data_IF_617939333367
#
_entry.id   IF_617939333367
#
_cell.length_a   1.000
_cell.length_b   1.000
_cell.length_c   1.000
_cell.angle_alpha   90.00
_cell.angle_beta   90.00
_cell.angle_gamma   90.00
#
_symmetry.space_group_name_H-M   'P 1'
#
loop_
_entity.id
_entity.type
_entity.pdbx_description
1 polymer ?
#
# COMPACT_ATOMS: atom_id res chain seq x y z
N UNK A 1 39.33 -14.93 -0.20
CA UNK A 1 40.11 -13.88 0.16
C UNK A 1 39.83 -12.33 -0.63
N UNK A 2 38.69 -11.69 0.71
CA UNK A 2 38.42 -10.44 -0.20
C UNK A 2 39.32 -9.30 -0.67
N UNK A 3 39.43 -8.28 -1.42
CA UNK A 3 40.18 -7.02 -1.31
C UNK A 3 40.30 -6.25 -0.01
N UNK A 4 39.05 -6.27 0.65
CA UNK A 4 39.14 -5.90 1.76
C UNK A 4 40.26 -6.44 3.10
N UNK A 5 40.22 -7.75 2.99
CA UNK A 5 41.45 -8.23 3.95
C UNK A 5 42.47 -7.70 3.23
N UNK A 6 43.15 -7.10 2.43
CA UNK A 6 44.45 -6.46 1.82
C UNK A 6 44.26 -5.46 2.18
N UNK A 7 43.55 -4.82 2.27
CA UNK A 7 43.43 -3.27 2.64
C UNK A 7 43.78 -2.61 4.05
N UNK A 8 43.09 -3.95 5.23
CA UNK A 8 43.35 -3.69 6.25
C UNK A 8 44.63 -4.04 6.77
N UNK A 9 45.14 -5.08 6.12
CA UNK A 9 46.58 -5.65 6.16
C UNK A 9 47.53 -5.03 5.65
N UNK A 10 47.27 -3.49 5.00
CA UNK A 10 47.92 -2.83 4.56
C UNK A 10 48.52 -1.25 5.02
N UNK A 11 46.56 -1.08 5.91
CA UNK A 11 46.90 -0.06 7.01
C UNK A 11 47.00 -0.33 8.76
N UNK A 12 47.62 -1.86 8.62
CA UNK A 12 48.54 -1.79 10.00
C UNK A 12 49.64 -1.89 9.80
N UNK A 13 50.33 -2.45 8.78
CA UNK A 13 51.65 -2.18 8.97
C UNK A 13 52.46 -0.94 8.53
N UNK A 14 52.01 0.40 8.57
CA UNK A 14 52.69 1.52 9.17
C UNK A 14 52.30 2.33 10.16
N UNK A 15 51.15 2.02 11.28
CA UNK A 15 50.83 2.85 12.51
C UNK A 15 51.22 1.62 13.78
N UNK A 16 51.42 0.37 13.79
CA UNK A 16 50.95 -0.37 15.46
C UNK A 16 52.66 -0.16 16.02
N UNK A 17 52.66 -0.21 17.04
CA UNK A 17 53.73 -0.35 17.96
C UNK A 17 53.66 -0.93 18.92
N UNK A 18 52.52 -1.88 19.64
CA UNK A 18 52.08 -2.95 19.84
C UNK A 18 51.33 -4.79 19.50
N UNK A 19 51.84 -5.30 19.70
CA UNK A 19 51.68 -6.41 19.43
C UNK A 19 50.25 -7.26 19.98
N UNK A 20 49.71 -6.68 21.07
CA UNK A 20 48.81 -6.93 21.84
C UNK A 20 47.22 -6.28 21.07
N UNK A 21 47.43 -5.50 20.92
CA UNK A 21 45.94 -5.04 19.77
C UNK A 21 46.13 -5.63 18.72
N UNK A 22 47.12 -6.36 17.87
CA UNK A 22 46.84 -6.89 17.26
C UNK A 22 46.14 -8.83 17.00
N UNK A 23 46.51 -8.79 18.18
CA UNK A 23 46.23 -10.53 19.03
C UNK A 23 44.76 -10.26 19.54
N UNK A 24 44.52 -9.12 19.82
CA UNK A 24 43.33 -8.49 20.34
C UNK A 24 42.07 -8.52 19.06
N UNK A 25 42.45 -7.91 17.97
CA UNK A 25 41.78 -7.96 16.76
C UNK A 25 41.73 -9.00 15.85
N UNK A 26 42.29 -9.86 15.73
CA UNK A 26 42.79 -11.56 15.89
C UNK A 26 41.60 -12.16 16.66
N UNK A 27 41.85 -11.83 17.66
CA UNK A 27 40.79 -12.99 19.26
C UNK A 27 39.61 -12.88 18.89
N UNK A 28 38.92 -11.04 18.54
CA UNK A 28 38.13 -10.84 17.99
C UNK A 28 37.35 -11.49 16.63
N UNK A 29 38.05 -11.32 15.56
CA UNK A 29 37.88 -11.77 14.39
C UNK A 29 37.51 -13.01 14.40
N UNK A 30 37.84 -14.16 15.36
CA UNK A 30 37.34 -15.61 15.53
C UNK A 30 36.68 -15.61 15.86
N UNK A 31 36.28 -15.16 17.19
CA UNK A 31 35.16 -15.23 18.12
C UNK A 31 33.59 -14.88 17.12
N UNK A 32 33.83 -13.81 16.23
CA UNK A 32 32.95 -13.76 15.59
C UNK A 32 32.70 -14.43 14.32
N UNK A 33 33.33 -15.38 13.63
CA UNK A 33 33.30 -15.92 12.74
C UNK A 33 32.44 -17.23 13.41
N UNK A 34 32.29 -17.92 14.78
CA UNK A 34 31.97 -18.31 15.59
C UNK A 34 30.52 -18.40 15.27
N UNK A 35 29.70 -16.80 15.25
CA UNK A 35 28.35 -16.33 15.52
C UNK A 35 27.97 -16.53 13.68
N UNK A 36 28.81 -16.71 12.66
CA UNK A 36 28.53 -16.65 11.54
C UNK A 36 27.19 -17.85 11.38
N UNK A 37 26.48 -17.65 10.37
CA UNK A 37 25.38 -18.40 10.23
C UNK A 37 24.01 -18.27 10.20
N UNK A 38 22.88 -19.32 10.11
CA UNK A 38 21.53 -19.08 10.44
C UNK A 38 21.38 -19.93 11.50
N UNK A 39 20.29 -18.86 12.75
CA UNK A 39 20.33 -19.51 13.95
C UNK A 39 18.58 -19.56 13.74
N UNK A 40 17.95 -20.42 14.22
CA UNK A 40 16.51 -20.47 14.67
C UNK A 40 16.25 -20.07 16.26
N UNK A 41 15.71 -19.09 16.21
CA UNK A 41 15.35 -18.46 17.51
C UNK A 41 14.41 -18.90 18.57
N UNK A 42 14.23 -18.87 19.55
CA UNK A 42 13.64 -19.18 20.91
C UNK A 42 13.66 -18.00 21.67
N UNK A 43 12.57 -18.14 22.60
CA UNK A 43 12.94 -17.33 23.63
C UNK A 43 13.65 -18.44 24.60
N UNK A 44 14.96 -17.37 26.02
CA UNK A 44 15.03 -18.10 26.68
C UNK A 44 14.56 -18.41 27.41
N UNK A 45 14.37 -19.80 28.20
CA UNK A 45 13.27 -20.30 29.50
C UNK A 45 14.25 -19.21 30.36
N UNK A 46 12.51 -18.60 31.27
CA UNK A 46 12.91 -18.11 32.56
C UNK A 46 13.13 -16.38 32.34
N UNK A 47 13.33 -16.10 31.18
CA UNK A 47 13.66 -14.77 30.53
C UNK A 47 12.01 -13.81 31.12
N UNK A 48 12.36 -13.19 31.92
CA UNK A 48 11.46 -11.66 32.43
C UNK A 48 11.15 -10.75 31.55
N UNK A 49 9.80 -11.03 30.84
CA UNK A 49 9.47 -9.79 29.83
C UNK A 49 8.15 -9.10 30.01
N UNK A 50 8.00 -8.17 30.24
CA UNK A 50 6.60 -7.35 29.78
C UNK A 50 5.92 -7.60 28.77
N UNK A 51 4.80 -7.88 28.16
CA UNK A 51 4.08 -8.11 27.33
C UNK A 51 4.17 -6.88 26.07
N UNK A 52 4.07 -5.81 26.45
CA UNK A 52 4.52 -4.98 25.81
C UNK A 52 5.88 -4.63 24.96
N UNK A 53 6.70 -5.35 24.70
CA UNK A 53 7.93 -4.83 24.00
C UNK A 53 9.06 -5.80 23.68
N UNK A 54 8.22 -7.17 23.18
CA UNK A 54 9.01 -8.41 22.97
C UNK A 54 9.07 -8.09 21.32
N UNK A 55 10.61 -8.84 21.37
CA UNK A 55 11.09 -8.65 19.65
C UNK A 55 10.55 -10.28 19.64
N UNK A 56 9.83 -10.40 18.58
CA UNK A 56 9.54 -11.83 18.19
C UNK A 56 10.10 -12.62 17.03
N UNK A 57 11.38 -12.47 17.57
CA UNK A 57 12.57 -12.85 16.53
C UNK A 57 12.45 -14.22 16.47
N UNK A 58 12.67 -15.01 14.90
CA UNK A 58 12.22 -16.32 14.43
C UNK A 58 13.37 -16.90 13.96
N UNK A 59 14.25 -15.72 13.47
CA UNK A 59 15.84 -16.08 12.76
C UNK A 59 16.45 -15.43 12.81
N UNK A 60 17.56 -15.46 12.75
CA UNK A 60 18.78 -14.62 12.53
C UNK A 60 19.87 -15.10 12.01
N UNK A 61 20.30 -14.52 10.91
CA UNK A 61 21.60 -14.88 10.37
C UNK A 61 22.56 -13.43 10.14
N UNK A 62 23.63 -14.50 10.43
CA UNK A 62 24.75 -13.58 10.55
C UNK A 62 25.89 -13.67 9.21
N UNK A 63 26.22 -12.91 8.15
CA UNK A 63 26.71 -13.08 6.94
C UNK A 63 28.34 -13.16 7.34
N UNK A 64 29.11 -13.66 6.80
CA UNK A 64 30.94 -13.70 6.92
C UNK A 64 31.24 -12.27 6.57
N UNK A 65 30.41 -11.46 5.30
CA UNK A 65 30.31 -10.15 4.94
C UNK A 65 30.25 -8.77 5.76
N UNK A 66 30.07 -9.22 7.47
CA UNK A 66 28.95 -8.61 8.04
C UNK A 66 27.81 -8.23 7.60
N UNK A 67 27.20 -8.43 7.03
CA UNK A 67 25.79 -8.44 6.86
C UNK A 67 25.12 -9.48 7.75
N UNK A 68 23.10 -8.60 7.92
CA UNK A 68 22.89 -9.55 8.88
C UNK A 68 21.30 -9.07 8.36
N UNK A 69 20.17 -10.57 8.66
CA UNK A 69 18.84 -10.70 8.82
C UNK A 69 18.68 -11.18 9.76
N UNK A 70 16.88 -10.38 10.48
CA UNK A 70 15.99 -10.84 11.41
C UNK A 70 14.83 -10.73 10.70
N UNK A 71 14.49 -12.21 11.10
CA UNK A 71 12.80 -12.25 10.40
C UNK A 71 12.14 -12.42 11.90
N UNK A 72 10.96 -12.05 12.25
CA UNK A 72 10.06 -11.83 12.72
C UNK A 72 8.60 -12.80 12.89
N UNK A 73 7.74 -13.37 13.78
CA UNK A 73 7.01 -13.95 13.77
C UNK A 73 5.99 -13.84 12.85
N UNK A 74 5.57 -12.64 12.51
CA UNK A 74 4.63 -11.59 11.70
C UNK A 74 5.05 -11.25 10.23
N UNK A 75 5.95 -12.49 10.27
CA UNK A 75 7.26 -11.93 8.71
C UNK A 75 7.45 -10.68 8.41
N UNK A 76 7.79 -9.62 9.18
CA UNK A 76 8.76 -8.85 9.41
C UNK A 76 10.39 -9.51 8.99
N UNK A 77 10.65 -8.10 8.61
CA UNK A 77 12.21 -8.64 7.96
C UNK A 77 13.30 -6.97 8.62
N UNK A 78 14.51 -6.84 9.26
CA UNK A 78 15.17 -6.65 9.35
C UNK A 78 16.71 -7.06 8.33
N UNK A 79 17.09 -5.79 7.88
CA UNK A 79 18.37 -6.26 6.97
C UNK A 79 19.21 -5.20 7.28
N UNK A 80 20.79 -5.42 7.44
CA UNK A 80 21.57 -4.46 7.28
C UNK A 80 22.90 -4.86 7.14
N UNK A 81 23.63 -4.64 8.11
CA UNK A 81 25.13 -4.72 8.35
C UNK A 81 25.46 -4.75 9.64
N UNK A 82 26.23 -5.57 10.41
CA UNK A 82 26.77 -4.68 12.12
C UNK A 82 28.18 -5.37 12.30
N UNK A 83 28.33 -3.98 13.15
CA UNK A 83 29.53 -3.84 13.61
C UNK A 83 30.17 -4.59 14.74
N UNK A 84 31.37 -5.24 14.76
CA UNK A 84 31.78 -6.14 16.36
C UNK A 84 31.81 -4.46 16.98
N UNK A 85 31.69 -4.56 18.38
CA UNK A 85 31.99 -3.52 19.56
C UNK A 85 32.92 -4.32 20.29
N UNK A 86 32.80 -5.41 20.74
CA UNK A 86 33.22 -6.56 21.43
C UNK A 86 32.90 -8.02 21.08
N UNK A 87 34.02 -8.83 21.83
CA UNK A 87 33.65 -10.05 21.65
C UNK A 87 32.34 -10.75 21.89
N UNK A 88 31.48 -9.70 22.87
CA UNK A 88 30.37 -10.26 23.08
C UNK A 88 28.92 -9.07 22.61
N UNK A 89 29.31 -8.17 21.99
CA UNK A 89 28.41 -7.48 21.86
C UNK A 89 29.04 -6.69 20.31
N UNK A 90 27.39 -6.46 19.38
CA UNK A 90 27.30 -6.32 17.85
C UNK A 90 26.52 -4.97 17.98
N UNK A 91 26.44 -4.29 17.41
CA UNK A 91 25.46 -2.92 16.50
C UNK A 91 25.15 -3.03 15.23
N UNK A 92 23.96 -3.03 15.06
CA UNK A 92 23.21 -2.89 14.25
C UNK A 92 22.98 -1.55 13.55
N UNK A 93 23.24 -2.20 12.01
CA UNK A 93 22.85 -0.40 11.44
C UNK A 93 21.80 -0.85 9.58
N UNK A 94 21.12 -0.10 9.73
CA UNK A 94 20.53 -0.96 8.21
C UNK A 94 21.02 -0.18 7.11
N UNK A 95 20.65 -0.27 5.99
CA UNK A 95 21.24 -0.11 4.57
C UNK A 95 21.63 1.02 4.41
N UNK A 96 21.03 1.63 5.06
CA UNK A 96 21.28 3.54 4.84
C UNK A 96 22.49 4.07 6.19
N UNK A 97 22.98 2.89 6.73
CA UNK A 97 24.21 3.61 8.02
C UNK A 97 23.47 3.78 9.27
N UNK A 98 22.21 3.59 9.48
CA UNK A 98 21.66 4.46 10.70
C UNK A 98 21.63 3.52 11.68
N UNK A 99 21.86 3.80 12.51
CA UNK A 99 22.02 2.36 14.07
C UNK A 99 20.57 1.83 14.22
N UNK A 100 20.22 1.12 14.33
CA UNK A 100 18.90 0.17 14.46
C UNK A 100 18.34 -0.79 15.59
N UNK A 101 19.70 -1.33 15.97
CA UNK A 101 20.00 -1.88 17.41
C UNK A 101 21.40 -2.09 17.39
N UNK A 102 20.97 -3.44 18.92
CA UNK A 102 22.14 -4.48 19.19
C UNK A 102 21.98 -5.39 19.64
N UNK A 103 23.40 -6.38 19.43
CA UNK A 103 23.17 -7.79 20.39
C UNK A 103 24.12 -7.56 21.38
N UNK A 104 23.56 -8.13 22.43
CA UNK A 104 24.28 -8.23 23.50
C UNK A 104 24.60 -9.26 24.26
N UNK A 105 25.59 -9.58 25.02
CA UNK A 105 25.67 -10.57 26.06
C UNK A 105 26.03 -11.96 25.02
N UNK A 106 26.42 -11.82 24.18
CA UNK A 106 26.39 -12.72 22.63
C UNK A 106 27.31 -13.32 23.59
N UNK A 107 26.75 -15.26 23.54
CA UNK A 107 27.49 -16.19 23.60
C UNK A 107 27.32 -17.56 22.74
N UNK A 108 28.52 -17.99 21.89
CA UNK A 108 27.89 -19.39 21.23
C UNK A 108 29.00 -20.59 21.89
N UNK A 109 28.37 -21.77 21.73
CA UNK A 109 28.55 -22.92 22.34
C UNK A 109 28.56 -24.42 21.01
N UNK A 110 29.19 -24.51 20.14
CA UNK A 110 29.18 -25.37 19.45
C UNK A 110 27.45 -25.06 18.40
N UNK A 111 26.85 -25.27 18.16
CA UNK A 111 25.49 -25.32 17.42
C UNK A 111 24.26 -24.50 18.79
N UNK A 112 24.68 -24.07 19.45
CA UNK A 112 23.69 -22.87 20.29
C UNK A 112 24.22 -21.35 20.29
N UNK A 113 23.09 -20.70 20.38
CA UNK A 113 23.56 -18.99 20.39
C UNK A 113 22.97 -18.50 21.93
N UNK A 114 23.35 -17.63 22.77
CA UNK A 114 22.40 -17.11 23.27
C UNK A 114 22.61 -15.21 23.44
N UNK A 115 22.06 -14.63 23.25
CA UNK A 115 21.85 -13.03 23.23
C UNK A 115 20.98 -11.96 23.84
N UNK A 116 21.41 -10.91 23.74
CA UNK A 116 20.14 -10.08 24.36
C UNK A 116 20.05 -9.00 23.34
N UNK A 117 18.97 -9.21 22.99
CA UNK A 117 18.58 -8.20 21.30
C UNK A 117 17.40 -6.66 21.76
N UNK A 118 18.01 -5.65 21.49
CA UNK A 118 17.84 -4.47 21.94
C UNK A 118 17.64 -3.80 20.54
N UNK A 119 16.35 -3.41 19.89
CA UNK A 119 15.78 -2.64 18.98
C UNK A 119 15.70 -1.40 18.77
N UNK A 120 16.13 -0.54 18.70
CA UNK A 120 15.63 1.23 19.08
C UNK A 120 13.84 1.34 18.51
N UNK A 121 13.78 2.04 19.59
CA UNK A 121 12.39 2.40 19.67
C UNK A 121 11.65 1.29 19.70
N UNK A 122 11.78 -0.13 20.05
CA UNK A 122 10.92 -1.27 19.61
C UNK A 122 10.90 -2.39 20.83
N UNK A 123 11.90 -2.97 20.72
CA UNK A 123 11.86 -3.84 21.70
C UNK A 123 13.26 -4.52 22.54
N UNK A 124 13.27 -5.38 23.84
CA UNK A 124 14.46 -6.21 24.28
C UNK A 124 13.54 -7.32 24.58
N UNK A 125 14.48 -8.51 24.27
CA UNK A 125 14.56 -9.58 24.77
C UNK A 125 16.07 -10.59 24.99
N UNK A 126 15.71 -11.46 26.21
CA UNK A 126 17.04 -12.02 25.91
C UNK A 126 16.19 -13.91 25.65
N UNK A 127 17.36 -13.89 24.22
CA UNK A 127 16.74 -14.87 22.93
C UNK A 127 18.23 -15.88 23.17
N UNK A 128 17.77 -16.84 22.39
CA UNK A 128 18.24 -18.34 22.21
C UNK A 128 18.32 -19.05 21.12
N UNK A 129 18.85 -19.81 20.38
CA UNK A 129 19.12 -20.22 18.89
C UNK A 129 19.50 -21.47 18.64
N UNK A 130 19.13 -22.43 18.02
CA UNK A 130 19.73 -23.58 17.51
C UNK A 130 20.36 -23.04 16.07
N UNK A 131 21.71 -23.28 15.67
CA UNK A 131 22.21 -23.35 14.36
C UNK A 131 21.82 -24.66 13.30
N UNK A 132 21.09 -23.68 12.43
CA UNK A 132 20.96 -23.93 10.87
C UNK A 132 22.12 -24.71 10.05
N UNK A 133 22.20 -26.17 10.47
CA UNK A 133 23.76 -26.43 9.75
C UNK A 133 23.39 -26.62 8.46
N UNK A 134 22.22 -26.57 7.65
CA UNK A 134 21.82 -26.68 6.22
C UNK A 134 22.52 -25.22 5.60
N UNK A 135 22.10 -24.33 6.76
CA UNK A 135 22.64 -23.18 5.58
C UNK A 135 23.82 -22.82 5.12
N UNK A 136 24.13 -22.10 3.86
CA UNK A 136 24.78 -21.35 3.00
C UNK A 136 24.80 -20.17 2.64
N UNK A 137 25.76 -19.49 2.64
CA UNK A 137 25.50 -18.11 2.42
C UNK A 137 25.36 -17.57 1.31
N UNK A 138 25.37 -18.52 0.01
CA UNK A 138 25.15 -18.50 -1.15
C UNK A 138 23.67 -19.11 -1.50
N UNK A 139 23.15 -19.20 -0.52
CA UNK A 139 21.67 -19.48 -0.42
C UNK A 139 20.18 -18.53 0.13
N UNK A 140 19.31 -18.48 -0.50
CA UNK A 140 18.33 -17.43 0.14
C UNK A 140 16.97 -18.32 0.97
N UNK A 141 16.86 -18.38 2.54
CA UNK A 141 15.95 -18.60 3.06
C UNK A 141 14.38 -18.62 2.32
N UNK A 142 14.40 -19.80 2.23
CA UNK A 142 12.51 -19.37 2.17
C UNK A 142 11.60 -20.11 2.71
N UNK A 143 10.56 -19.57 3.74
CA UNK A 143 10.08 -20.15 5.04
C UNK A 143 8.50 -20.83 4.38
N UNK A 144 8.07 -20.42 3.57
CA UNK A 144 6.90 -20.82 3.42
C UNK A 144 7.11 -22.09 1.88
N UNK A 145 6.33 -23.39 2.45
CA UNK A 145 6.63 -24.19 1.72
C UNK A 145 6.01 -24.52 0.14
N UNK A 146 4.90 -23.34 -0.15
CA UNK A 146 4.33 -23.23 -1.23
C UNK A 146 4.97 -22.66 -1.51
N UNK A 147 5.61 -20.80 -1.35
CA UNK A 147 6.75 -20.61 -2.32
C UNK A 147 7.58 -21.33 -3.21
N UNK A 148 8.46 -22.15 -1.98
CA UNK A 148 9.39 -22.74 -1.86
C UNK A 148 8.80 -23.82 -3.72
N UNK A 149 7.84 -24.55 -3.46
CA UNK A 149 7.19 -25.24 -4.73
C UNK A 149 6.84 -24.40 -6.16
N UNK A 150 6.28 -23.50 -5.28
CA UNK A 150 6.34 -22.49 -6.79
C UNK A 150 7.32 -22.04 -7.33
N UNK A 151 8.78 -21.68 -6.67
CA UNK A 151 9.71 -21.83 -7.47
C UNK A 151 10.67 -23.03 -7.79
N UNK A 152 9.82 -23.74 -7.80
CA UNK A 152 10.73 -25.55 -7.89
C UNK A 152 10.07 -25.55 -9.56
N UNK A 153 8.75 -25.36 -9.74
CA UNK A 153 7.94 -25.56 -10.91
C UNK A 153 8.07 -24.70 -11.75
N UNK A 154 8.50 -23.35 -11.25
CA UNK A 154 9.32 -22.36 -11.98
C UNK A 154 11.23 -22.16 -12.74
N UNK A 155 11.32 -23.61 -12.07
CA UNK A 155 12.48 -24.21 -12.47
C UNK A 155 14.04 -23.19 -11.68
N UNK A 156 13.62 -22.52 -10.73
CA UNK A 156 14.99 -21.49 -9.92
C UNK A 156 15.27 -22.19 -8.64
N UNK A 157 14.68 -23.61 -8.78
CA UNK A 157 14.81 -24.62 -7.09
C UNK A 157 14.75 -26.22 -7.73
N UNK A 158 15.14 -26.73 -6.63
CA UNK A 158 15.09 -28.27 -7.22
C UNK A 158 15.25 -29.36 -6.16
N UNK A 159 14.68 -28.65 -4.94
CA UNK A 159 14.33 -29.70 -4.17
C UNK A 159 13.82 -28.46 -2.84
N UNK A 160 12.85 -29.51 -2.11
CA UNK A 160 12.40 -29.03 -0.58
C UNK A 160 13.35 -28.84 0.16
N UNK A 161 14.15 -27.97 0.50
CA UNK A 161 14.93 -28.13 1.55
C UNK A 161 14.79 -26.43 2.58
N UNK A 162 13.94 -25.51 2.07
CA UNK A 162 13.76 -24.49 2.32
C UNK A 162 14.79 -23.53 1.57
N UNK A 163 15.77 -23.67 1.14
CA UNK A 163 16.95 -22.78 0.39
C UNK A 163 16.85 -22.90 -1.02
N UNK A 164 16.78 -21.82 -1.37
CA UNK A 164 17.00 -21.89 -3.47
C UNK A 164 18.45 -21.34 -3.63
N UNK A 165 19.48 -21.11 -4.60
CA UNK A 165 20.45 -20.60 -4.77
C UNK A 165 20.25 -19.12 -4.85
N UNK A 166 20.73 -18.41 -4.37
CA UNK A 166 20.56 -16.74 -4.37
C UNK A 166 21.00 -16.57 -5.52
N UNK A 167 21.59 -16.76 -6.59
CA UNK A 167 22.18 -16.49 -8.29
C UNK A 167 20.83 -16.65 -9.11
N UNK A 168 20.07 -18.13 -8.64
CA UNK A 168 18.55 -18.12 -9.54
C UNK A 168 17.86 -17.24 -9.34
N UNK A 169 17.57 -16.96 -8.37
CA UNK A 169 16.56 -16.32 -8.02
C UNK A 169 16.46 -14.78 -8.04
N UNK A 170 17.92 -14.09 -8.21
CA UNK A 170 18.11 -12.83 -8.14
C UNK A 170 18.15 -12.15 -9.53
N UNK A 171 18.15 -12.55 -10.61
CA UNK A 171 17.69 -12.06 -11.82
C UNK A 171 16.83 -12.10 -12.59
N UNK A 172 15.13 -12.79 -11.57
CA UNK A 172 13.94 -12.91 -12.56
C UNK A 172 13.44 -11.37 -11.89
N UNK A 173 13.06 -11.24 -13.22
CA UNK A 173 12.51 -9.77 -13.63
C UNK A 173 11.14 -9.55 -13.37
N UNK A 174 10.44 -11.19 -13.40
CA UNK A 174 8.71 -11.23 -13.24
C UNK A 174 8.43 -12.17 -12.30
N UNK A 175 7.92 -12.22 -11.60
CA UNK A 175 6.96 -13.42 -10.36
C UNK A 175 5.54 -13.62 -10.41
N UNK A 176 4.71 -14.13 -10.99
CA UNK A 176 3.11 -14.84 -10.92
C UNK A 176 3.40 -15.93 -10.17
N UNK A 177 3.20 -15.88 -8.99
CA UNK A 177 2.50 -16.71 -7.65
C UNK A 177 1.45 -16.46 -7.23
N UNK A 178 0.00 -15.90 -7.62
CA UNK A 178 -1.38 -15.71 -8.23
C UNK A 178 -1.73 -16.91 -7.45
N UNK A 179 -2.92 -17.31 -6.38
CA UNK A 179 -3.61 -18.43 -6.22
C UNK A 179 -2.30 -19.82 -5.76
N UNK A 180 -1.82 -19.67 -5.25
CA UNK A 180 -1.01 -20.50 -4.81
C UNK A 180 -0.66 -21.04 -2.91
N UNK A 181 -1.77 -20.11 -2.37
CA UNK A 181 -2.11 -20.85 -1.02
C UNK A 181 -0.93 -19.82 0.02
N UNK A 182 -0.08 -19.33 -0.72
CA UNK A 182 1.49 -18.43 0.08
C UNK A 182 0.66 -17.97 1.36
N UNK A 183 1.87 -18.16 2.28
CA UNK A 183 1.41 -17.58 3.57
C UNK A 183 2.67 -16.66 3.96
N UNK A 184 3.69 -16.61 3.29
CA UNK A 184 4.91 -15.88 3.47
C UNK A 184 5.57 -15.64 2.04
N UNK A 185 6.35 -14.14 2.09
CA UNK A 185 7.65 -14.52 0.83
C UNK A 185 8.90 -14.25 1.47
N UNK A 186 9.00 -14.40 2.58
CA UNK A 186 10.39 -14.60 3.32
C UNK A 186 11.46 -15.20 2.19
N UNK A 187 12.39 -14.60 2.06
CA UNK A 187 13.28 -14.81 0.57
C UNK A 187 13.02 -13.62 -0.51
N UNK A 188 11.96 -13.05 -0.39
CA UNK A 188 11.63 -11.82 -1.87
C UNK A 188 12.93 -10.78 -1.67
N UNK A 189 13.27 -10.48 -0.42
CA UNK A 189 14.09 -9.67 -0.26
C UNK A 189 15.37 -9.55 -1.89
N UNK A 190 15.42 -11.28 -1.50
CA UNK A 190 16.71 -11.14 -2.60
C UNK A 190 16.21 -11.76 -4.48
N UNK A 191 15.04 -10.79 -4.47
CA UNK A 191 14.75 -11.20 -5.84
C UNK A 191 15.07 -9.61 -6.17
N UNK A 192 16.72 -9.41 -6.22
CA UNK A 192 16.98 -8.13 -6.70
C UNK A 192 16.69 -7.27 -7.85
N UNK A 193 16.10 -8.04 -8.77
CA UNK A 193 16.26 -7.64 -10.25
C UNK A 193 14.40 -7.74 -11.02
N UNK A 194 13.71 -7.76 -9.67
CA UNK A 194 12.01 -7.50 -9.72
C UNK A 194 11.77 -6.75 -10.03
N UNK A 195 11.51 -6.54 -11.49
CA UNK A 195 10.32 -5.56 -11.64
C UNK A 195 8.81 -4.97 -11.44
N UNK A 196 8.53 -6.65 -11.87
CA UNK A 196 6.57 -7.00 -11.79
C UNK A 196 6.52 -8.24 -10.80
N UNK A 197 5.44 -7.98 -9.81
CA UNK A 197 5.23 -9.11 -8.65
C UNK A 197 3.67 -9.33 -9.06
N UNK A 198 3.40 -10.16 -9.29
CA UNK A 198 1.52 -11.03 -8.83
C UNK A 198 1.52 -11.82 -7.89
N UNK A 199 0.99 -11.52 -6.72
CA UNK A 199 0.97 -12.78 -5.94
C UNK A 199 -0.46 -12.71 -5.33
N UNK A 200 -1.83 -11.95 -6.16
CA UNK A 200 -3.04 -11.99 -5.51
C UNK A 200 -3.10 -13.08 -5.25
N UNK A 201 -4.97 -13.31 -4.83
CA UNK A 201 -5.39 -14.52 -3.62
C UNK A 201 -4.15 -15.37 -3.19
N UNK A 202 -4.00 -15.19 -2.51
CA UNK A 202 -2.67 -15.87 -1.46
C UNK A 202 -3.16 -15.89 0.07
N UNK A 203 -2.51 -15.98 1.00
CA UNK A 203 -3.06 -16.39 2.00
C UNK A 203 -1.77 -15.25 3.13
N UNK A 204 -1.08 -14.25 2.46
CA UNK A 204 -0.02 -13.47 2.95
C UNK A 204 -0.27 -12.70 4.48
N UNK A 205 0.12 -13.09 5.07
CA UNK A 205 -0.74 -12.12 6.37
C UNK A 205 1.19 -11.29 7.42
N UNK A 206 0.45 -10.49 8.36
CA UNK A 206 1.05 -10.02 8.81
C UNK A 206 1.57 -8.67 7.72
N UNK A 207 3.17 -8.74 8.59
CA UNK A 207 3.98 -7.70 7.79
C UNK A 207 4.76 -8.32 6.08
N UNK A 208 4.63 -7.66 5.10
CA UNK A 208 5.15 -7.66 4.09
C UNK A 208 6.07 -6.29 3.67
N UNK A 209 7.71 -6.68 3.99
CA UNK A 209 8.16 -5.80 3.46
C UNK A 209 9.07 -5.82 2.03
N UNK A 210 8.56 -4.86 0.67
CA UNK A 210 9.32 -4.98 -0.23
C UNK A 210 9.89 -3.89 -0.73
N UNK A 211 10.20 -3.32 0.31
CA UNK A 211 11.47 -2.06 0.15
C UNK A 211 12.80 -2.26 0.06
N UNK A 212 13.20 -3.38 -0.20
CA UNK A 212 14.60 -4.34 -0.61
C UNK A 212 14.38 -4.62 -2.34
N UNK A 213 13.18 -4.72 -2.66
CA UNK A 213 12.89 -4.55 -4.23
C UNK A 213 12.43 -3.43 -5.07
N UNK A 214 13.42 -2.95 -4.80
CA UNK A 214 13.95 -1.65 -5.75
C UNK A 214 13.80 -0.96 -6.60
N UNK A 215 13.83 -2.34 -7.44
CA UNK A 215 13.33 -2.25 -9.04
C UNK A 215 11.63 -2.57 -9.44
N UNK A 216 11.07 -2.54 -8.97
CA UNK A 216 9.59 -2.47 -8.48
C UNK A 216 8.99 -1.93 -9.45
N UNK A 217 8.18 -1.90 -10.74
CA UNK A 217 7.18 -1.27 -11.45
C UNK A 217 5.88 -1.38 -11.25
N UNK A 218 5.25 -2.69 -10.98
CA UNK A 218 4.01 -3.26 -10.90
C UNK A 218 3.90 -4.36 -9.83
N UNK A 219 3.14 -4.22 -8.69
CA UNK A 219 2.79 -4.89 -7.76
C UNK A 219 1.36 -4.89 -7.50
N UNK A 220 0.66 -6.43 -7.51
CA UNK A 220 -0.32 -7.01 -7.02
C UNK A 220 -0.18 -8.21 -5.59
N UNK A 221 -1.20 -7.33 -5.37
CA UNK A 221 -1.41 -7.95 -3.76
C UNK A 221 -2.61 -8.35 -3.23
N UNK A 222 -3.39 -8.28 -4.31
CA UNK A 222 -4.96 -8.04 -4.31
C UNK A 222 -5.26 -9.03 -3.11
N UNK A 223 -6.16 -9.59 -2.23
CA UNK A 223 -6.59 -10.53 -1.78
C UNK A 223 -5.86 -11.60 -0.82
N UNK A 224 -5.25 -10.58 0.10
CA UNK A 224 -4.36 -10.99 0.71
C UNK A 224 -4.56 -10.36 2.41
N UNK A 225 -4.51 -11.20 3.25
CA UNK A 225 -4.76 -10.54 4.57
C UNK A 225 -3.68 -10.08 5.30
N UNK A 226 -3.38 -9.27 4.97
CA UNK A 226 -2.10 -8.24 5.19
C UNK A 226 -2.60 -7.32 6.32
N UNK A 227 -1.49 -7.17 7.20
CA UNK A 227 -1.49 -6.00 8.62
C UNK A 227 -0.64 -4.63 7.81
N UNK A 228 0.36 -5.00 7.37
CA UNK A 228 1.09 -3.84 7.10
C UNK A 228 2.11 -4.26 5.92
N UNK A 229 2.15 -3.14 4.85
CA UNK A 229 2.96 -2.78 3.80
C UNK A 229 3.87 -1.68 3.68
N UNK A 230 5.14 -1.95 3.38
CA UNK A 230 6.11 -1.40 3.24
C UNK A 230 6.93 -1.75 1.70
N UNK A 231 7.15 0.01 0.98
CA UNK A 231 7.27 -0.02 -0.23
C UNK A 231 8.48 1.28 -0.06
N UNK A 232 8.82 1.68 0.78
CA UNK A 232 9.57 3.34 1.01
C UNK A 232 10.46 3.08 -0.35
N UNK A 233 11.06 2.17 -0.29
CA UNK A 233 12.32 2.14 -1.23
C UNK A 233 12.20 1.96 -2.73
N UNK A 234 11.02 2.15 -3.47
CA UNK A 234 11.08 1.97 -4.76
C UNK A 234 10.34 3.06 -5.65
N UNK A 235 11.58 3.08 -6.49
CA UNK A 235 11.38 4.91 -6.73
C UNK A 235 10.72 4.96 -8.35
N UNK A 236 11.06 3.18 -9.20
CA UNK A 236 10.39 2.74 -9.95
C UNK A 236 9.52 2.61 -10.20
N UNK A 237 8.50 2.74 -8.57
CA UNK A 237 6.94 1.69 -8.99
C UNK A 237 6.30 2.58 -9.54
N UNK A 238 5.13 2.07 -10.37
CA UNK A 238 4.18 2.86 -11.30
C UNK A 238 3.02 2.24 -11.17
N UNK A 239 2.63 1.09 -10.36
CA UNK A 239 1.38 0.98 -10.09
C UNK A 239 1.10 -0.50 -9.06
N UNK A 240 0.07 -0.06 -8.06
CA UNK A 240 0.04 -0.88 -7.18
C UNK A 240 -1.21 -1.29 -6.86
N UNK A 241 -1.79 -2.79 -6.79
CA UNK A 241 -2.92 -3.36 -6.39
C UNK A 241 -3.17 -3.75 -5.38
N UNK A 242 -3.74 -3.33 -4.16
CA UNK A 242 -3.67 -4.13 -2.82
C UNK A 242 -5.20 -4.01 -2.08
N UNK A 243 -6.26 -4.28 -2.80
CA UNK A 243 -7.31 -4.41 -2.30
C UNK A 243 -7.94 -5.76 -1.91
N UNK A 244 -9.18 -5.95 -1.01
CA UNK A 244 -9.81 -6.75 -0.55
C UNK A 244 -8.92 -7.48 0.42
N UNK A 245 -8.30 -6.76 0.91
CA UNK A 245 -6.81 -6.74 1.81
C UNK A 245 -7.89 -5.99 3.33
N UNK A 246 -8.69 -6.82 3.70
CA UNK A 246 -9.16 -6.17 5.10
C UNK A 246 -8.61 -6.55 6.24
N UNK A 247 -7.62 -6.34 6.59
CA UNK A 247 -6.97 -6.53 7.42
C UNK A 247 -5.71 -5.52 7.82
N UNK A 248 -5.42 -5.02 6.48
CA UNK A 248 -4.53 -3.79 5.92
C UNK A 248 -5.11 -2.65 6.62
N UNK A 249 -4.30 -2.05 7.94
CA UNK A 249 -3.80 -1.00 8.78
C UNK A 249 -3.22 -0.12 8.27
N UNK A 250 -1.88 -0.32 7.30
CA UNK A 250 -0.81 0.17 7.25
C UNK A 250 -0.15 0.33 6.10
N UNK A 251 0.00 0.99 5.46
CA UNK A 251 0.74 1.05 3.72
C UNK A 251 1.52 1.93 3.86
N UNK A 252 2.54 2.26 3.91
CA UNK A 252 4.30 2.72 3.73
C UNK A 252 4.50 2.84 2.04
N UNK A 253 4.18 4.25 1.45
CA UNK A 253 4.75 4.47 -0.13
C UNK A 253 5.20 5.51 -0.15
N UNK A 254 6.34 6.22 0.94
CA UNK A 254 7.02 7.50 1.00
C UNK A 254 8.15 7.84 -0.11
N UNK A 255 8.23 6.81 -0.71
CA UNK A 255 9.50 7.14 -1.65
C UNK A 255 8.81 6.24 -3.00
N UNK A 256 7.78 6.91 -3.76
CA UNK A 256 7.67 6.16 -5.35
C UNK A 256 7.37 7.27 -6.03
N UNK A 257 8.01 8.58 -6.50
CA UNK A 257 7.87 9.15 -7.36
C UNK A 257 7.44 9.49 -8.45
N UNK A 258 7.34 7.79 -9.06
CA UNK A 258 7.13 7.56 -10.18
C UNK A 258 5.54 6.30 -10.48
N UNK A 259 4.66 6.52 -9.06
CA UNK A 259 3.59 6.05 -8.27
C UNK A 259 2.30 6.71 -9.69
N UNK A 260 1.63 5.65 -10.71
CA UNK A 260 0.93 6.46 -11.77
C UNK A 260 -0.81 5.74 -11.05
N UNK A 261 -1.11 5.05 -10.78
CA UNK A 261 -1.95 4.20 -10.25
C UNK A 261 -2.02 3.73 -9.05
N UNK A 262 -2.54 3.67 -8.10
CA UNK A 262 -2.86 3.02 -6.73
C UNK A 262 -4.02 2.55 -7.05
N UNK A 263 -4.71 1.38 -6.31
CA UNK A 263 -5.85 0.87 -5.86
C UNK A 263 -5.89 0.14 -5.04
N UNK A 264 -6.11 1.02 -3.73
CA UNK A 264 -6.66 -0.07 -2.70
C UNK A 264 -7.39 0.18 -1.79
N UNK A 265 -8.87 -0.81 -1.45
CA UNK A 265 -9.32 -0.55 -1.27
C UNK A 265 -10.22 -1.88 -0.20
N UNK A 266 -11.40 -1.68 0.66
CA UNK A 266 -11.35 -3.04 1.80
C UNK A 266 -10.38 -3.11 2.47
N UNK A 267 -10.44 -2.09 3.38
CA UNK A 267 -8.87 -2.35 3.97
C UNK A 267 -9.54 -1.33 5.45
N UNK A 268 -8.12 -1.29 6.40
CA UNK A 268 -8.64 -0.55 7.48
C UNK A 268 -7.22 0.73 7.65
N UNK A 269 -6.53 0.96 6.48
CA UNK A 269 -6.06 2.28 6.34
C UNK A 269 -6.67 3.60 6.80
N UNK A 270 -6.06 4.52 7.89
CA UNK A 270 -7.12 5.76 8.38
C UNK A 270 -6.22 6.78 7.95
N UNK A 271 -5.75 6.51 6.81
CA UNK A 271 -4.92 7.83 6.19
C UNK A 271 -3.28 7.32 5.11
N UNK A 272 -3.39 8.27 4.15
CA UNK A 272 -2.25 7.86 3.27
C UNK A 272 -1.42 9.35 2.71
N UNK A 273 -0.15 8.76 3.14
CA UNK A 273 0.88 9.96 2.50
C UNK A 273 1.48 9.92 1.21
N UNK A 274 0.58 10.42 0.22
CA UNK A 274 1.29 10.49 -0.99
C UNK A 274 2.14 11.72 -1.71
N UNK A 275 2.69 12.34 -0.54
CA UNK A 275 3.10 14.00 -1.27
C UNK A 275 4.32 13.58 -1.76
N UNK A 276 5.40 12.56 -1.19
CA UNK A 276 6.09 12.17 -2.59
C UNK A 276 5.91 11.59 -3.83
N UNK A 277 4.52 11.29 -4.17
CA UNK A 277 4.13 10.41 -5.58
C UNK A 277 3.64 11.46 -6.32
N UNK A 278 4.03 12.49 -6.85
CA UNK A 278 3.06 13.86 -7.42
C UNK A 278 3.01 12.82 -8.77
N UNK A 279 3.20 12.07 -9.23
CA UNK A 279 2.81 11.36 -10.31
C UNK A 279 1.19 10.84 -10.76
N UNK A 280 0.87 10.56 -9.48
CA UNK A 280 -0.35 9.94 -9.19
C UNK A 280 -1.62 10.86 -10.01
N UNK A 281 -2.10 10.01 -11.12
CA UNK A 281 -3.00 10.19 -12.02
C UNK A 281 -4.04 9.52 -11.94
N UNK A 282 -4.01 8.07 -11.63
CA UNK A 282 -5.57 7.25 -10.76
C UNK A 282 -5.14 7.16 -9.37
N UNK A 283 -6.36 6.94 -8.63
CA UNK A 283 -6.45 6.80 -7.26
C UNK A 283 -7.68 6.29 -6.88
N UNK A 284 -7.89 5.04 -6.71
CA UNK A 284 -9.48 4.42 -6.35
C UNK A 284 -8.55 3.73 -4.91
N UNK A 285 -9.72 4.31 -3.95
CA UNK A 285 -9.98 4.18 -2.19
C UNK A 285 -10.72 3.52 -1.80
N UNK A 286 -12.16 2.91 -1.96
CA UNK A 286 -13.21 2.96 -1.48
C UNK A 286 -12.85 1.60 -1.10
N UNK A 287 -14.24 1.75 0.01
CA UNK A 287 -14.31 1.01 1.20
C UNK A 287 -13.73 0.82 2.40
N UNK A 288 -13.42 2.65 2.74
CA UNK A 288 -12.15 2.44 3.76
C UNK A 288 -12.80 2.65 5.22
N UNK A 289 -11.45 2.96 5.89
CA UNK A 289 -11.76 3.79 6.90
C UNK A 289 -11.12 5.28 7.12
N UNK A 290 -11.08 5.65 6.56
CA UNK A 290 -10.09 7.31 6.24
C UNK A 290 -10.27 8.47 7.67
N UNK A 291 -9.53 8.55 8.18
CA UNK A 291 -10.31 10.49 8.71
C UNK A 291 -10.34 11.08 8.19
N UNK A 292 -9.40 11.66 6.88
CA UNK A 292 -9.31 12.86 5.91
C UNK A 292 -8.69 12.29 4.89
N UNK A 293 -8.61 12.73 3.83
CA UNK A 293 -8.36 13.03 2.97
C UNK A 293 -7.55 14.02 2.04
N UNK A 294 -5.99 14.36 2.23
CA UNK A 294 -5.85 15.61 1.41
C UNK A 294 -4.97 15.27 0.06
N UNK A 295 -5.50 15.48 -0.88
CA UNK A 295 -4.89 15.80 -2.21
C UNK A 295 -4.65 16.83 -2.81
N UNK A 296 -4.40 17.98 -1.83
CA UNK A 296 -4.15 19.49 -2.58
C UNK A 296 -2.57 19.12 -3.30
N UNK A 297 -1.91 18.34 -3.43
CA UNK A 297 -0.70 18.69 -4.51
C UNK A 297 -0.22 17.57 -5.46
N UNK A 298 -1.39 16.66 -4.99
CA UNK A 298 -1.55 15.94 -6.42
C UNK A 298 -2.25 16.53 -8.03
N UNK A 299 -1.70 17.33 -8.14
CA UNK A 299 -1.90 18.39 -9.55
C UNK A 299 -2.51 17.53 -10.88
N UNK A 300 -1.41 16.16 -10.97
CA UNK A 300 -1.73 15.03 -12.16
C UNK A 300 -3.02 14.39 -11.94
N UNK A 301 -3.50 13.93 -10.88
CA UNK A 301 -4.70 13.90 -10.30
C UNK A 301 -6.02 13.91 -11.59
N UNK A 302 -6.03 12.79 -12.51
CA UNK A 302 -7.83 12.68 -13.62
C UNK A 302 -8.61 11.84 -13.04
N UNK A 303 -8.25 10.80 -12.43
CA UNK A 303 -9.56 9.65 -12.03
C UNK A 303 -9.55 9.44 -10.09
N UNK A 304 -10.44 9.86 -9.71
CA UNK A 304 -10.63 9.71 -8.37
C UNK A 304 -11.87 9.49 -7.57
N UNK A 305 -11.83 7.88 -7.47
CA UNK A 305 -12.74 6.74 -6.57
C UNK A 305 -12.76 7.10 -5.45
N UNK A 306 -13.31 7.46 -4.63
CA UNK A 306 -13.30 7.16 -2.70
C UNK A 306 -14.60 7.55 -2.20
N UNK A 307 -15.36 6.31 -2.81
CA UNK A 307 -16.50 6.07 -2.53
C UNK A 307 -16.58 5.17 -1.09
N UNK A 308 -17.49 5.37 -0.11
CA UNK A 308 -17.69 4.86 1.41
C UNK A 308 -15.94 4.60 2.06
N UNK A 309 -15.36 5.83 1.18
CA UNK A 309 -13.95 5.34 2.03
C UNK A 309 -13.72 6.02 3.14
N UNK A 310 -14.40 6.87 4.11
CA UNK A 310 -14.30 7.44 5.39
C UNK A 310 -14.56 6.56 6.59
N UNK A 311 -14.41 6.62 8.02
CA UNK A 311 -14.48 5.75 9.07
C UNK A 311 -16.03 6.28 8.96
N UNK A 312 -16.76 5.67 9.45
CA UNK A 312 -18.59 5.81 10.24
C UNK A 312 -18.60 7.16 10.66
N UNK A 313 -17.64 7.24 12.16
CA UNK A 313 -17.88 7.96 13.04
C UNK A 313 -17.37 9.85 12.25
N UNK A 314 -17.03 10.05 11.39
CA UNK A 314 -16.47 10.70 10.85
C UNK A 314 -17.21 11.48 9.32
N UNK A 315 -17.20 12.97 9.65
CA UNK A 315 -17.67 13.47 8.48
C UNK A 315 -16.42 13.89 7.82
N UNK A 316 -16.54 13.11 6.43
CA UNK A 316 -15.81 12.94 5.50
C UNK A 316 -14.91 14.32 5.51
N UNK A 317 -13.75 14.29 5.69
CA UNK A 317 -12.78 15.71 4.97
C UNK A 317 -12.06 15.70 3.62
N UNK A 318 -12.08 15.86 2.94
CA UNK A 318 -11.51 15.88 1.30
C UNK A 318 -10.82 17.44 0.88
N UNK A 319 -9.98 17.42 0.98
CA UNK A 319 -9.49 18.81 0.21
C UNK A 319 -8.89 18.27 -1.26
N UNK A 320 -9.23 18.86 -2.01
CA UNK A 320 -8.85 18.39 -3.70
C UNK A 320 -7.77 19.08 -4.09
N UNK A 321 -7.52 18.30 -5.22
CA UNK A 321 -6.09 19.75 -6.06
C UNK A 321 -6.14 20.89 -6.35
N UNK A 322 -5.32 21.40 -5.93
CA UNK A 322 -5.30 23.08 -6.16
C UNK A 322 -5.14 23.61 -7.17
N UNK A 323 -4.44 22.86 -8.00
CA UNK A 323 -4.15 23.00 -9.46
C UNK A 323 -4.80 21.65 -10.06
N UNK A 324 -6.02 21.55 -10.10
CA UNK A 324 -6.81 20.30 -10.62
C UNK A 324 -6.57 19.94 -12.09
N UNK A 325 -6.28 18.96 -11.95
CA UNK A 325 -6.64 17.62 -13.66
C UNK A 325 -7.48 16.94 -13.98
N UNK A 326 -8.52 17.04 -12.91
CA UNK A 326 -9.30 15.74 -12.34
C UNK A 326 -10.45 16.20 -13.38
N UNK A 327 -11.13 14.78 -14.13
CA UNK A 327 -12.24 14.36 -15.38
C UNK A 327 -13.30 13.83 -14.56
N UNK A 328 -12.53 12.39 -13.61
CA UNK A 328 -13.55 12.10 -12.89
C UNK A 328 -13.48 11.89 -11.77
N UNK A 329 -14.82 12.25 -10.58
CA UNK A 329 -14.51 12.21 -9.30
C UNK A 329 -15.79 11.53 -8.87
N UNK A 330 -15.47 10.74 -8.19
CA UNK A 330 -16.44 9.44 -7.12
C UNK A 330 -16.54 9.70 -6.17
N UNK A 331 -17.41 9.87 -5.30
CA UNK A 331 -17.03 10.45 -3.52
C UNK A 331 -18.68 10.17 -3.17
N UNK A 332 -19.35 9.31 -3.62
CA UNK A 332 -20.76 8.84 -2.34
C UNK A 332 -20.02 8.30 -1.65
N UNK A 333 -21.05 8.16 -0.84
CA UNK A 333 -21.33 7.76 0.62
C UNK A 333 -20.40 7.66 1.58
N UNK A 334 -19.47 9.69 1.48
CA UNK A 334 -18.59 9.66 2.15
C UNK A 334 -19.42 10.76 3.42
N UNK A 335 -20.25 11.02 3.36
CA UNK A 335 -21.41 11.95 4.89
C UNK A 335 -20.44 13.20 4.62
N UNK A 336 -20.29 13.81 3.35
CA UNK A 336 -19.55 15.16 2.72
C UNK A 336 -20.78 15.81 3.42
N UNK A 337 -20.55 17.46 4.24
CA UNK A 337 -21.59 18.15 3.96
C UNK A 337 -21.14 19.36 3.33
N UNK A 338 -20.04 19.65 2.62
CA UNK A 338 -19.31 20.58 1.55
C UNK A 338 -18.19 19.69 1.36
N UNK A 339 -18.00 20.55 -0.13
CA UNK A 339 -17.05 20.04 -1.06
C UNK A 339 -16.60 21.33 -1.78
N UNK A 340 -15.27 21.89 -1.76
CA UNK A 340 -14.92 22.81 -2.95
C UNK A 340 -14.43 22.32 -4.32
N UNK A 341 -15.30 22.96 -5.14
CA UNK A 341 -15.20 22.16 -6.59
C UNK A 341 -14.44 23.75 -7.51
N UNK A 342 -14.47 24.54 -7.15
CA UNK A 342 -13.60 26.24 -7.91
C UNK A 342 -12.38 25.23 -8.56
N UNK A 343 -11.54 25.01 -8.18
CA UNK A 343 -10.37 24.77 -8.53
C UNK A 343 -10.55 23.23 -9.82
N UNK A 344 -11.59 22.74 -9.48
CA UNK A 344 -11.57 21.36 -10.50
C UNK A 344 -12.60 21.77 -11.92
N UNK A 345 -12.05 22.76 -12.84
CA UNK A 345 -12.94 22.80 -14.03
C UNK A 345 -13.37 21.97 -15.21
N UNK A 346 -12.18 20.69 -15.00
CA UNK A 346 -12.18 20.37 -15.96
C UNK A 346 -13.25 18.87 -15.71
N UNK A 347 -13.34 18.55 -14.64
CA UNK A 347 -14.51 17.63 -14.32
C UNK A 347 -15.70 17.08 -15.54
N UNK A 348 -15.49 15.83 -15.84
CA UNK A 348 -16.74 15.43 -16.86
C UNK A 348 -17.65 14.75 -16.05
N UNK A 349 -17.25 13.79 -14.77
CA UNK A 349 -18.13 13.01 -14.22
C UNK A 349 -18.35 13.23 -13.10
N UNK A 350 -19.08 13.74 -12.34
CA UNK A 350 -18.62 14.19 -10.92
C UNK A 350 -19.79 13.48 -9.58
N UNK A 351 -19.72 12.18 -9.02
CA UNK A 351 -20.63 11.44 -8.81
C UNK A 351 -20.38 11.86 -6.60
N UNK A 352 -21.55 12.25 -6.50
CA UNK A 352 -21.88 12.79 -4.68
C UNK A 352 -22.84 12.32 -4.18
N UNK A 353 -23.38 11.35 -4.51
CA UNK A 353 -24.48 10.35 -4.38
C UNK A 353 -24.26 10.05 -3.21
N UNK A 354 -25.57 9.74 -1.68
CA UNK A 354 -25.52 9.81 -0.69
C UNK A 354 -24.20 10.50 0.81
N UNK A 355 -24.56 11.70 0.15
CA UNK A 355 -24.04 12.49 0.80
C UNK A 355 -24.77 13.56 2.30
N UNK A 356 -24.36 14.17 2.48
CA UNK A 356 -24.78 15.18 3.82
C UNK A 356 -25.37 16.58 3.20
N UNK A 357 -24.93 17.15 1.61
CA UNK A 357 -24.46 18.40 1.09
C UNK A 357 -25.96 18.97 1.13
N UNK A 358 -25.83 20.26 2.07
CA UNK A 358 -26.91 21.40 1.73
C UNK A 358 -26.72 22.18 0.15
N UNK A 359 -25.71 22.41 0.01
CA UNK A 359 -25.21 23.62 -1.36
C UNK A 359 -24.21 22.27 -1.95
N UNK A 360 -24.55 22.77 -3.13
CA UNK A 360 -22.57 22.81 -4.05
C UNK A 360 -22.75 24.11 -5.01
N UNK A 361 -21.76 24.36 -5.21
CA UNK A 361 -21.40 25.08 -6.11
C UNK A 361 -20.39 24.63 -7.20
N UNK A 362 -21.35 24.66 -8.39
CA UNK A 362 -20.92 24.27 -9.79
C UNK A 362 -20.55 25.03 -10.78
N UNK A 363 -20.37 26.46 -10.41
CA UNK A 363 -20.45 27.44 -11.33
C UNK A 363 -18.75 27.82 -12.14
N UNK A 364 -18.00 26.93 -11.68
CA UNK A 364 -16.56 26.75 -12.24
C UNK A 364 -16.54 25.54 -13.13
N UNK A 365 -17.61 24.71 -13.30
CA UNK A 365 -17.65 23.18 -13.50
C UNK A 365 -18.47 22.98 -14.61
N UNK A 366 -18.36 23.96 -15.56
CA UNK A 366 -18.64 23.99 -16.60
C UNK A 366 -18.82 23.01 -17.67
N UNK A 367 -17.97 21.79 -17.88
CA UNK A 367 -17.63 20.91 -18.60
C UNK A 367 -18.01 19.64 -18.09
N UNK A 368 -18.93 19.79 -16.86
CA UNK A 368 -19.80 18.48 -16.44
C UNK A 368 -20.81 18.19 -17.63
N UNK A 369 -20.37 16.46 -17.97
CA UNK A 369 -21.38 15.66 -18.77
C UNK A 369 -22.31 14.68 -18.50
N UNK A 370 -21.70 14.36 -16.61
CA UNK A 370 -22.71 13.48 -15.68
C UNK A 370 -22.32 13.99 -14.60
N UNK A 371 -23.48 13.85 -13.67
CA UNK A 371 -23.99 14.76 -12.45
C UNK A 371 -24.82 14.11 -11.60
N UNK A 372 -24.37 13.12 -10.45
CA UNK A 372 -25.05 12.66 -9.40
C UNK A 372 -25.04 13.07 -8.27
N UNK A 373 -25.91 13.28 -7.82
CA UNK A 373 -25.86 14.33 -6.14
C UNK A 373 -27.40 13.97 -5.68
N UNK A 374 -27.47 12.39 -5.83
CA UNK A 374 -29.11 11.72 -5.24
C UNK A 374 -29.16 11.70 -3.79
N UNK A 375 -29.80 11.42 -2.91
CA UNK A 375 -29.71 11.46 -1.70
C UNK A 375 -28.76 12.23 -0.59
N UNK A 376 -29.05 13.85 -0.73
CA UNK A 376 -28.46 14.76 -0.38
C UNK A 376 -29.26 15.55 0.43
N UNK A 377 -28.93 16.91 0.92
CA UNK A 377 -29.78 17.97 1.73
C UNK A 377 -29.93 19.32 0.72
N UNK A 378 -30.06 18.81 -0.89
CA UNK A 378 -29.90 20.01 -1.20
C UNK A 378 -31.35 20.91 -1.52
N UNK A 379 -31.35 21.94 -1.03
CA UNK A 379 -32.81 22.56 -1.39
C UNK A 379 -32.70 23.15 -2.63
N UNK A 380 -31.61 23.79 -3.51
CA UNK A 380 -31.28 24.11 -4.32
C UNK A 380 -30.27 24.00 -5.30
N UNK A 381 -30.26 24.11 -6.81
CA UNK A 381 -29.43 23.22 -7.78
C UNK A 381 -29.91 24.20 -8.89
N UNK A 382 -28.58 24.59 -8.95
CA UNK A 382 -28.25 25.41 -10.44
C UNK A 382 -27.03 25.21 -11.29
N UNK A 383 -27.37 24.61 -12.62
CA UNK A 383 -27.15 23.95 -13.46
C UNK A 383 -26.82 25.03 -15.00
N UNK A 384 -27.25 25.52 -14.75
CA UNK A 384 -27.39 26.98 -16.17
C UNK A 384 -26.25 27.20 -16.55
N UNK A 385 -24.89 26.71 -15.93
CA UNK A 385 -23.83 27.04 -16.67
C UNK A 385 -23.26 26.15 -17.16
N UNK A 386 -23.80 24.88 -17.05
CA UNK A 386 -23.36 23.45 -17.81
C UNK A 386 -23.97 22.57 -19.01
N UNK A 387 -23.77 23.16 -20.66
CA UNK A 387 -24.20 23.58 -21.23
C UNK A 387 -24.38 21.81 -22.03
N UNK A 388 -23.39 21.06 -21.58
CA UNK A 388 -23.14 19.54 -21.94
C UNK A 388 -23.78 18.70 -21.09
N UNK A 389 -24.40 18.74 -19.87
CA UNK A 389 -25.15 18.00 -19.06
C UNK A 389 -26.22 17.21 -19.49
N UNK A 390 -25.97 16.10 -20.13
CA UNK A 390 -26.77 14.81 -20.41
C UNK A 390 -27.49 14.10 -19.47
N UNK A 391 -26.89 14.04 -18.50
CA UNK A 391 -27.05 13.01 -17.25
C UNK A 391 -26.96 14.25 -15.69
N UNK A 392 -28.18 13.74 -15.06
CA UNK A 392 -28.27 14.48 -14.01
C UNK A 392 -29.38 13.25 -13.57
N UNK A 393 -28.77 13.36 -11.91
CA UNK A 393 -29.52 12.29 -10.94
C UNK A 393 -29.19 13.12 -9.21
N UNK A 394 -30.94 13.73 -9.51
CA UNK A 394 -30.79 14.56 -7.90
C UNK A 394 -31.78 14.58 -7.38
N UNK A 395 -32.84 13.20 -7.26
CA UNK A 395 -33.41 12.28 -6.80
C UNK A 395 -32.93 12.61 -4.94
N UNK A 396 -33.81 12.02 -3.67
CA UNK A 396 -34.07 12.28 -2.05
C UNK A 396 -33.32 13.15 -1.98
N UNK A 397 -33.48 14.50 -2.15
CA UNK A 397 -33.50 15.69 -1.94
C UNK A 397 -34.66 16.55 -1.39
N UNK A 398 -34.21 17.78 -0.88
CA UNK A 398 -35.01 18.60 -0.62
C UNK A 398 -35.42 19.71 -1.54
N UNK A 399 -34.80 19.64 -2.96
CA UNK A 399 -35.10 20.45 -4.34
C UNK A 399 -36.59 20.74 -4.30
N UNK A 400 -36.82 21.85 -4.65
CA UNK A 400 -38.33 23.11 -5.04
C UNK A 400 -38.05 22.91 -6.16
N UNK A 401 -36.74 23.44 -6.96
CA UNK A 401 -36.51 24.30 -8.24
C UNK A 401 -34.67 23.63 -8.44
N UNK A 402 -35.06 23.39 -9.94
CA UNK A 402 -33.35 23.20 -10.44
C UNK A 402 -33.32 24.29 -11.51
N UNK A 403 -32.52 25.42 -11.21
CA UNK A 403 -31.94 26.27 -12.36
C UNK A 403 -31.33 25.79 -13.40
N UNK A 404 -31.76 25.95 -14.54
CA UNK A 404 -31.41 25.46 -15.99
C UNK A 404 -31.49 26.74 -16.95
N UNK A 405 -30.78 26.67 -17.92
CA UNK A 405 -30.26 27.56 -19.14
C UNK A 405 -31.85 27.21 -20.07
N UNK A 406 -32.20 27.87 -21.39
CA UNK A 406 -33.23 27.72 -22.31
C UNK A 406 -33.14 26.29 -23.34
N UNK A 407 -31.51 26.40 -23.12
CA UNK A 407 -31.54 24.66 -24.41
C UNK A 407 -31.81 23.69 -23.28
N UNK A 408 -31.62 23.36 -22.31
CA UNK A 408 -31.79 22.46 -21.08
C UNK A 408 -33.13 22.33 -21.19
N UNK A 409 -33.82 23.49 -20.88
CA UNK A 409 -35.40 23.69 -20.54
C UNK A 409 -36.25 22.99 -21.08
N UNK A 410 -35.29 23.01 -22.84
CA UNK A 410 -36.26 22.58 -24.30
C UNK A 410 -36.07 21.50 -24.43
N UNK A 411 -34.48 20.49 -23.69
CA UNK A 411 -34.11 19.11 -23.69
C UNK A 411 -34.89 18.37 -22.97
N UNK A 412 -35.05 18.91 -21.59
CA UNK A 412 -35.69 17.84 -20.64
C UNK A 412 -36.59 17.17 -21.27
N UNK A 413 -36.57 15.21 -20.76
CA UNK A 413 -37.86 14.98 -21.80
C UNK A 413 -38.72 14.90 -20.57
N UNK A 414 -40.26 15.19 -21.31
CA UNK A 414 -41.14 14.81 -20.64
C UNK A 414 -41.82 13.63 -19.78
N UNK A 415 -41.16 12.27 -20.24
CA UNK A 415 -40.84 11.08 -19.45
C UNK A 415 -40.31 10.93 -18.54
N UNK A 416 -39.33 11.46 -17.96
CA UNK A 416 -38.67 11.52 -16.35
C UNK A 416 -38.89 12.20 -16.08
N UNK A 417 -39.69 13.05 -15.83
CA UNK A 417 -40.73 13.79 -14.79
C UNK A 417 -41.56 13.16 -13.69
N UNK A 418 -42.42 12.24 -14.39
CA UNK A 418 -43.37 11.46 -13.57
C UNK A 418 -43.42 10.45 -12.74
N UNK A 419 -41.79 9.75 -12.75
CA UNK A 419 -41.64 8.42 -11.92
C UNK A 419 -41.18 8.97 -10.81
N UNK A 420 -42.48 8.34 -9.51
CA UNK A 420 -42.21 8.05 -8.37
C UNK A 420 -41.28 6.82 -7.99
N UNK A 421 -40.44 7.08 -6.68
CA UNK A 421 -39.79 6.14 -6.15
C UNK A 421 -39.88 4.70 -6.99
N UNK A 422 -38.87 3.94 -7.77
CA UNK A 422 -38.53 2.84 -8.24
C UNK A 422 -38.48 2.17 -6.85
N UNK A 423 -39.17 0.85 -6.25
CA UNK A 423 -38.86 -0.23 -5.66
C UNK A 423 -37.43 -0.59 -6.10
N UNK A 424 -36.31 -0.37 -5.45
CA UNK A 424 -35.01 -1.71 -5.53
C UNK A 424 -34.91 -2.69 -5.59
N UNK A 425 -36.47 -3.43 -6.60
CA UNK A 425 -36.91 -4.62 -6.18
C UNK A 425 -36.99 -5.33 -7.66
N UNK A 426 -36.19 -5.66 -8.57
CA UNK A 426 -35.85 -6.56 -9.55
C UNK A 426 -36.32 -6.48 -10.77
N UNK A 427 -36.09 -6.32 -12.02
CA UNK A 427 -36.12 -7.06 -13.57
C UNK A 427 -37.61 -5.90 -14.26
N UNK A 428 -37.07 -4.77 -14.47
CA UNK A 428 -37.62 -4.21 -15.60
C UNK A 428 -36.41 -3.49 -16.50
N UNK A 429 -36.09 -3.58 -17.60
CA UNK A 429 -34.98 -3.03 -18.52
C UNK A 429 -35.25 -1.45 -19.10
N UNK A 430 -36.78 -1.29 -19.09
CA UNK A 430 -37.19 0.28 -19.88
C UNK A 430 -36.96 1.37 -18.97
N UNK A 431 -36.38 1.21 -17.25
CA UNK A 431 -36.19 2.34 -16.23
C UNK A 431 -35.63 3.42 -17.00
N UNK A 432 -35.60 4.54 -16.68
CA UNK A 432 -34.84 5.50 -16.79
C UNK A 432 -33.81 5.78 -15.14
N UNK A 433 -33.13 4.61 -15.52
CA UNK A 433 -32.51 3.69 -14.28
C UNK A 433 -31.92 2.92 -14.97
N UNK A 434 -30.78 3.79 -15.38
CA UNK A 434 -29.11 3.01 -15.67
C UNK A 434 -28.85 3.04 -13.89
N UNK A 435 -28.97 1.38 -13.72
CA UNK A 435 -27.98 1.19 -12.84
C UNK A 435 -26.69 0.48 -13.66
N UNK A 436 -25.83 2.07 -13.90
CA UNK A 436 -24.79 1.49 -13.75
C UNK A 436 -24.05 0.45 -13.02
N UNK A 437 -24.27 -0.90 -13.67
CA UNK A 437 -23.72 -1.59 -12.53
C UNK A 437 -21.83 -1.20 -13.00
N UNK A 438 -21.55 -1.18 -11.83
CA UNK A 438 -20.40 -1.27 -11.15
C UNK A 438 -19.21 -2.23 -12.24
N UNK A 439 -19.06 -2.51 -13.48
CA UNK A 439 -18.33 -3.70 -14.04
C UNK A 439 -16.83 -3.38 -13.80
N UNK A 440 -16.19 -4.13 -12.59
CA UNK A 440 -14.85 -3.80 -12.12
C UNK A 440 -13.79 -4.21 -13.07
N UNK A 441 -14.24 -4.13 -14.83
CA UNK A 441 -12.85 -4.52 -15.66
C UNK A 441 -13.02 -2.86 -16.68
N UNK A 442 -13.90 -2.42 -16.50
CA UNK A 442 -13.93 -1.33 -17.14
C UNK A 442 -14.86 -0.03 -16.19
N UNK A 443 -13.94 0.81 -15.72
CA UNK A 443 -14.20 1.97 -14.82
C UNK A 443 -14.33 3.22 -16.09
N UNK A 444 -14.36 2.60 -17.03
CA UNK A 444 -14.84 3.58 -18.28
C UNK A 444 -15.46 3.26 -19.55
N UNK A 445 -16.83 3.26 -19.51
CA UNK A 445 -17.46 2.17 -20.68
C UNK A 445 -17.17 2.68 -22.09
N UNK A 446 -16.74 2.34 -22.80
CA UNK A 446 -16.44 2.85 -24.08
C UNK A 446 -17.23 3.22 -24.99
N UNK A 447 -18.73 2.43 -24.80
CA UNK A 447 -19.22 2.65 -25.63
C UNK A 447 -20.80 3.36 -25.16
N UNK A 448 -20.97 3.23 -24.08
CA UNK A 448 -22.26 3.77 -23.71
C UNK A 448 -22.76 4.99 -24.11
N UNK A 449 -23.72 4.62 -24.94
CA UNK A 449 -24.54 6.05 -25.63
C UNK A 449 -25.99 5.84 -24.11
N UNK A 450 -26.10 6.80 -23.22
CA UNK A 450 -26.77 6.80 -22.53
C UNK A 450 -27.45 8.12 -23.35
N UNK A 451 -29.02 7.74 -23.16
CA UNK A 451 -29.89 8.47 -23.47
C UNK A 451 -29.68 9.15 -22.28
N UNK A 452 -29.90 11.09 -22.60
CA UNK A 452 -30.05 11.79 -21.85
C UNK A 452 -31.36 11.44 -20.63
N UNK A 453 -30.73 11.58 -19.65
CA UNK A 453 -31.89 11.11 -18.92
C UNK A 453 -30.96 12.18 -17.46
N UNK A 454 -32.66 12.58 -16.93
CA UNK A 454 -32.59 13.97 -15.98
C UNK A 454 -33.28 13.48 -14.55
N UNK A 455 -33.30 12.68 -13.62
CA UNK A 455 -34.08 12.31 -12.42
C UNK A 455 -34.11 13.34 -10.92
N UNK A 456 -34.75 13.75 -10.64
CA UNK A 456 -35.15 14.98 -9.76
C UNK A 456 -36.74 14.00 -9.15
N UNK A 457 -36.89 14.83 -7.60
CA UNK A 457 -38.07 14.21 -7.07
C UNK A 457 -39.62 14.71 -7.50
N UNK A 458 -40.33 13.49 -7.39
CA UNK A 458 -41.69 14.17 -7.82
C UNK A 458 -42.08 15.45 -7.33
N UNK A 459 -42.16 16.40 -8.67
CA UNK A 459 -42.99 18.07 -8.09
C UNK A 459 -41.57 18.74 -8.03
N UNK A 460 -40.55 18.77 -8.64
CA UNK A 460 -39.16 19.86 -8.53
C UNK A 460 -39.73 20.31 -9.72
N UNK A 461 -39.33 21.69 -9.95
CA UNK A 461 -39.88 22.54 -11.27
C UNK A 461 -38.24 22.97 -11.46
N UNK A 462 -38.50 22.41 -12.81
CA UNK A 462 -37.07 23.50 -13.78
C UNK A 462 -37.23 24.61 -14.01
N UNK A 463 -36.43 25.52 -14.12
CA UNK A 463 -36.88 27.23 -14.37
C UNK A 463 -35.46 27.88 -14.61
N UNK A 464 -36.00 28.82 -15.29
CA UNK A 464 -34.55 29.70 -15.78
C UNK A 464 -34.22 30.73 -14.19
N UNK A 465 -35.27 30.14 -13.19
CA UNK A 465 -34.91 31.91 -12.21
C UNK A 465 -35.52 30.93 -11.29
N UNK A 466 -34.99 30.26 -10.53
CA UNK A 466 -35.09 29.56 -9.04
C UNK A 466 -35.14 30.04 -7.63
N UNK A 467 -35.20 32.23 -8.02
CA UNK A 467 -35.32 33.02 -6.87
C UNK A 467 -36.85 33.28 -6.29
#
# INVERSE_FOLDING_TARGET
MSLRFFLLAISCLTTINSCSEKEQLIELEQDIFLGVGKWKIKKKAGASSSKQNECDVTDLILNSDFTFKIYTADNGILLGSYQVISNENISLTNSQGTKIGELTNIEVSGSEISFTITLEGSCQNELEGDKDETYEENKTYIADLEFEKFLIEEGLDDVVDNFVLTSSISNVGYLNASERNIQSLVGIEEFKNIEGMSVAKNQLSGVLDLSYNTKLVNVDLAFNPLTELYLNNNPALKNLWVYETYTLEKLEISNSPQLYSLTTHNNKIQGYDLKNSPNIYNLRIWDGQLKSLDLSYLSKLEYLVAWDAFEDTNEGEITLPLESSLKVVALGSNRLQQIDLSNSKKIKRLDLDFNQLSAVDLSQNTALEYLALSNNNLQTLDVSMIDDLYWLRAHNNSLNCVQVNENQLNAIPPSCLDLGIPDYSEENEESCYDTGAWIEEDFFPRDFQISSTWVVNPGTIFSLDCN
#
